data_IF_031033673540
#
_entry.id   IF_031033673540
#
_cell.length_a   1.000
_cell.length_b   1.000
_cell.length_c   1.000
_cell.angle_alpha   90.00
_cell.angle_beta   90.00
_cell.angle_gamma   90.00
#
_symmetry.space_group_name_H-M   'P 1'
#
loop_
_entity.id
_entity.type
_entity.pdbx_description
1 polymer ?
#
# COMPACT_ATOMS: atom_id res chain seq x y z
N UNK A 1 -5.59 33.05 3.71
CA UNK A 1 -4.26 32.12 4.27
C UNK A 1 -3.44 32.88 4.89
N UNK A 2 -3.17 32.48 6.00
CA UNK A 2 -2.34 33.20 7.31
C UNK A 2 -1.12 32.61 7.65
N UNK A 3 0.01 33.78 7.57
CA UNK A 3 1.41 33.44 7.64
C UNK A 3 1.65 32.02 8.46
N UNK A 4 0.68 32.09 9.51
CA UNK A 4 1.33 30.99 10.20
C UNK A 4 0.83 30.22 9.47
N UNK A 5 -0.39 29.53 9.07
CA UNK A 5 -0.57 28.40 8.12
C UNK A 5 0.24 28.33 7.06
N UNK A 6 1.32 29.11 6.44
CA UNK A 6 2.05 28.78 5.55
C UNK A 6 3.30 28.49 6.37
N UNK A 7 4.20 29.14 7.50
CA UNK A 7 4.85 28.30 8.80
C UNK A 7 5.02 26.96 8.54
N UNK A 8 3.40 26.31 8.89
CA UNK A 8 3.47 25.51 9.36
C UNK A 8 3.03 24.18 8.07
N UNK A 9 2.60 24.32 6.61
CA UNK A 9 2.90 23.76 5.76
C UNK A 9 4.46 23.39 5.19
N UNK A 10 5.22 24.48 5.37
CA UNK A 10 6.65 24.42 5.65
C UNK A 10 7.07 23.48 6.11
N UNK A 11 6.66 23.78 7.63
CA UNK A 11 7.53 22.75 8.83
C UNK A 11 7.12 21.65 8.54
N UNK A 12 5.81 21.28 7.83
CA UNK A 12 5.31 19.90 7.93
C UNK A 12 6.24 19.04 6.42
N UNK A 13 7.49 19.63 5.47
CA UNK A 13 8.32 19.26 4.95
C UNK A 13 9.37 18.85 5.31
N UNK A 14 9.88 19.68 6.40
CA UNK A 14 11.15 18.97 7.27
C UNK A 14 10.68 18.10 7.80
N UNK A 15 9.54 17.94 8.28
CA UNK A 15 9.37 16.93 9.37
C UNK A 15 9.13 15.48 8.96
N UNK A 16 9.00 15.60 7.19
CA UNK A 16 8.34 14.14 6.62
C UNK A 16 9.36 14.05 5.15
N UNK A 17 9.86 14.73 4.93
CA UNK A 17 10.80 14.52 3.73
C UNK A 17 12.18 15.04 4.56
N UNK A 18 13.17 13.50 4.54
CA UNK A 18 14.52 13.77 5.06
C UNK A 18 15.36 14.36 4.01
N UNK A 19 14.98 14.71 2.64
CA UNK A 19 15.50 15.20 1.64
C UNK A 19 15.70 16.77 1.89
N UNK A 20 14.68 17.28 2.53
CA UNK A 20 14.90 18.80 2.85
C UNK A 20 15.78 19.40 3.25
N UNK A 21 16.50 20.16 2.57
CA UNK A 21 17.80 20.57 3.15
C UNK A 21 17.61 22.16 4.02
N UNK A 22 17.02 22.97 3.35
CA UNK A 22 16.93 24.67 4.17
C UNK A 22 15.63 25.13 3.52
N UNK A 23 14.99 25.81 4.14
CA UNK A 23 13.50 26.48 3.68
C UNK A 23 13.43 27.09 2.19
N UNK A 24 14.72 27.95 1.97
CA UNK A 24 15.08 28.50 0.32
C UNK A 24 14.66 27.23 -0.94
N UNK A 25 15.44 26.21 -0.53
CA UNK A 25 14.97 25.05 -1.34
C UNK A 25 14.02 24.74 -1.46
N UNK A 26 12.61 24.41 -0.64
CA UNK A 26 11.78 24.12 0.17
C UNK A 26 11.12 24.97 -0.78
N UNK A 27 10.89 26.37 -0.68
CA UNK A 27 10.35 27.22 -1.30
C UNK A 27 10.06 27.64 -2.68
N UNK A 28 11.53 27.11 -3.01
CA UNK A 28 11.73 26.75 -4.41
C UNK A 28 11.63 26.06 -5.53
N UNK A 29 11.69 24.90 -4.74
CA UNK A 29 11.40 23.19 -5.49
C UNK A 29 10.76 22.39 -5.07
N UNK A 30 10.10 22.51 -4.52
CA UNK A 30 8.90 21.76 -4.05
C UNK A 30 7.31 21.88 -4.26
N UNK A 31 6.90 20.73 -5.62
CA UNK A 31 5.91 21.22 -6.58
C UNK A 31 4.57 21.06 -5.24
N UNK A 32 4.88 20.40 -4.41
CA UNK A 32 3.60 19.92 -3.18
C UNK A 32 3.39 21.07 -2.49
N UNK A 33 4.14 21.94 -2.33
CA UNK A 33 4.34 23.29 -1.13
C UNK A 33 3.39 23.63 -1.96
N UNK A 34 4.16 24.34 -3.55
CA UNK A 34 3.81 25.06 -4.93
C UNK A 34 2.12 25.15 -5.19
N UNK A 35 1.87 23.78 -4.97
CA UNK A 35 0.17 23.57 -5.45
C UNK A 35 -1.01 23.61 -4.42
N UNK A 36 -0.15 23.36 -3.38
CA UNK A 36 -0.63 24.16 -1.30
C UNK A 36 -1.38 25.11 -1.94
N UNK A 37 -0.21 25.85 -2.04
CA UNK A 37 -0.46 27.67 -2.14
C UNK A 37 -1.60 28.13 -3.18
N UNK A 38 -1.31 27.75 -3.81
CA UNK A 38 -1.94 28.43 -5.38
C UNK A 38 -3.63 27.40 -5.32
N UNK A 39 -3.36 26.53 -4.39
CA UNK A 39 -5.13 25.64 -3.95
C UNK A 39 -5.19 26.59 -3.27
N UNK A 40 -4.62 27.25 -1.91
CA UNK A 40 -5.43 28.01 -0.39
C UNK A 40 -5.99 29.33 -1.66
N UNK A 41 -5.07 29.65 -2.16
CA UNK A 41 -5.88 31.20 -3.24
C UNK A 41 -6.80 30.83 -4.06
N UNK A 42 -6.68 29.46 -4.78
CA UNK A 42 -7.89 29.16 -5.61
C UNK A 42 -9.27 28.97 -4.88
N UNK A 43 -9.16 28.07 -3.66
CA UNK A 43 -10.55 27.86 -3.06
C UNK A 43 -10.81 29.36 -2.03
N UNK A 44 -10.00 30.04 -1.78
CA UNK A 44 -10.19 31.16 -1.42
C UNK A 44 -11.39 32.49 -2.65
N UNK A 45 -11.11 31.98 -3.76
CA UNK A 45 -11.55 32.83 -4.79
C UNK A 45 -12.67 32.46 -5.30
N UNK A 46 -12.87 30.67 -5.15
CA UNK A 46 -14.19 29.58 -4.99
C UNK A 46 -15.04 29.97 -4.44
N UNK A 47 -14.86 30.51 -2.92
CA UNK A 47 -15.84 30.36 -1.77
C UNK A 47 -16.16 31.89 -2.33
N UNK A 48 -15.87 32.77 -2.85
CA UNK A 48 -15.99 34.39 -3.17
C UNK A 48 -16.90 34.08 -4.16
N UNK A 49 -17.01 33.41 -4.97
CA UNK A 49 -18.28 33.20 -6.24
C UNK A 49 -17.33 33.14 -7.69
N UNK A 50 -15.69 33.64 -7.33
CA UNK A 50 -15.12 34.10 -8.12
C UNK A 50 -14.54 32.51 -9.26
N UNK A 51 -15.65 32.16 -9.35
CA UNK A 51 -15.22 30.63 -10.06
C UNK A 51 -14.11 30.57 -11.48
N UNK A 52 -14.70 31.18 -12.39
CA UNK A 52 -13.90 31.15 -13.47
C UNK A 52 -11.78 31.44 -13.26
N UNK A 53 -12.08 32.51 -12.18
CA UNK A 53 -10.64 32.58 -11.74
C UNK A 53 -9.86 31.51 -10.83
N UNK A 54 -10.65 30.88 -9.99
CA UNK A 54 -10.42 30.00 -9.58
C UNK A 54 -10.03 28.93 -10.36
N UNK A 55 -11.11 28.52 -11.02
CA UNK A 55 -10.50 26.99 -12.39
C UNK A 55 -9.13 27.53 -12.97
N UNK A 56 -9.37 28.60 -13.46
CA UNK A 56 -7.91 29.60 -14.12
C UNK A 56 -6.18 29.25 -13.49
N UNK A 57 -6.34 29.39 -12.13
CA UNK A 57 -5.48 29.17 -11.29
C UNK A 57 -4.85 28.11 -10.83
N UNK A 58 -5.92 26.91 -10.47
CA UNK A 58 -6.21 25.52 -10.48
C UNK A 58 -5.51 25.26 -11.80
N UNK A 59 -5.71 25.51 -13.06
CA UNK A 59 -5.31 24.96 -14.22
C UNK A 59 -3.62 25.45 -14.44
N UNK A 60 -3.71 26.71 -14.15
CA UNK A 60 -2.33 27.08 -14.40
C UNK A 60 -1.08 26.62 -13.12
N UNK A 61 -1.84 26.36 -11.95
CA UNK A 61 -0.55 25.23 -11.00
C UNK A 61 -0.81 23.82 -11.19
N UNK A 62 -2.07 23.26 -12.30
CA UNK A 62 -1.50 21.80 -12.65
C UNK A 62 -0.50 21.92 -13.75
N UNK A 63 -0.27 22.94 -14.98
CA UNK A 63 0.64 22.71 -15.74
C UNK A 63 2.08 23.22 -14.99
N UNK A 64 2.46 24.18 -14.00
CA UNK A 64 3.34 24.28 -13.15
C UNK A 64 4.03 23.38 -12.63
N UNK A 65 3.06 22.25 -11.80
CA UNK A 65 3.56 21.47 -10.69
C UNK A 65 3.09 19.88 -11.22
N UNK A 66 2.07 19.37 -12.26
CA UNK A 66 1.90 18.24 -12.08
C UNK A 66 0.52 17.93 -11.72
N UNK A 67 0.36 18.69 -10.52
CA UNK A 67 -0.38 18.43 -9.44
C UNK A 67 -1.95 19.18 -9.86
N UNK A 68 -3.02 18.14 -9.74
CA UNK A 68 -4.21 18.80 -10.24
C UNK A 68 -5.32 18.38 -8.70
N UNK A 69 -5.44 20.29 -7.84
CA UNK A 69 -6.58 20.39 -6.84
C UNK A 69 -7.80 21.45 -7.19
N UNK A 70 -9.13 20.52 -7.32
CA UNK A 70 -9.90 21.62 -7.74
C UNK A 70 -10.26 22.46 -6.42
N UNK A 71 -10.62 23.79 -6.95
CA UNK A 71 -10.64 24.53 -6.15
C UNK A 71 -12.12 24.80 -4.97
N UNK A 72 -12.78 23.52 -4.93
CA UNK A 72 -13.86 23.22 -4.52
C UNK A 72 -13.41 22.39 -3.25
N UNK A 73 -12.57 21.56 -3.08
CA UNK A 73 -12.05 20.46 -2.24
C UNK A 73 -11.91 20.79 -0.80
N UNK A 74 -11.69 20.74 0.14
CA UNK A 74 -11.69 21.30 1.53
C UNK A 74 -10.16 20.33 2.17
N UNK A 75 -9.36 21.03 2.25
CA UNK A 75 -7.75 20.40 2.43
C UNK A 75 -7.71 20.93 4.26
N UNK A 76 -7.61 20.14 5.42
CA UNK A 76 -6.67 20.86 6.29
C UNK A 76 -5.49 21.15 6.35
N UNK A 77 -5.19 21.40 7.65
CA UNK A 77 -3.45 21.93 7.99
C UNK A 77 -2.67 20.51 7.62
N UNK A 78 -1.23 21.02 7.60
CA UNK A 78 -0.07 20.50 7.49
C UNK A 78 -0.15 19.10 6.48
N UNK A 79 -0.70 19.53 5.56
CA UNK A 79 -1.36 18.73 4.36
C UNK A 79 -0.28 18.56 3.10
N UNK A 80 0.23 17.50 3.40
CA UNK A 80 2.00 16.62 2.68
C UNK A 80 1.49 15.96 1.35
N UNK A 81 1.90 16.92 0.21
CA UNK A 81 1.99 16.37 -1.19
C UNK A 81 3.75 15.68 -1.16
N UNK A 82 4.12 14.21 -1.49
CA UNK A 82 5.43 14.24 -1.84
C UNK A 82 5.82 13.72 -3.04
N UNK A 83 6.38 14.36 -4.13
CA UNK A 83 6.67 14.33 -5.47
C UNK A 83 5.55 15.13 -6.28
N UNK A 84 4.71 14.50 -6.19
CA UNK A 84 3.68 15.03 -6.70
C UNK A 84 2.86 14.85 -7.57
N UNK A 85 3.49 14.91 -8.64
CA UNK A 85 3.48 14.44 -9.85
C UNK A 85 2.18 13.57 -10.29
N UNK A 86 1.36 13.70 -11.03
CA UNK A 86 -0.32 13.20 -11.46
C UNK A 86 -0.90 12.84 -10.36
N UNK A 87 -1.05 13.51 -9.40
CA UNK A 87 -1.96 13.68 -7.86
C UNK A 87 -3.28 14.35 -8.42
N UNK A 88 -4.20 13.93 -8.23
CA UNK A 88 -5.68 14.06 -8.58
C UNK A 88 -6.91 14.82 -7.66
N UNK A 89 -7.25 15.49 -6.85
CA UNK A 89 -7.99 15.81 -5.77
C UNK A 89 -9.58 16.46 -6.70
N UNK A 90 -10.04 15.79 -6.50
CA UNK A 90 -11.74 16.09 -7.01
C UNK A 90 -12.53 17.21 -6.24
N UNK A 91 -13.61 17.84 -6.86
CA UNK A 91 -14.60 18.89 -6.47
C UNK A 91 -14.78 18.69 -4.68
N UNK A 92 -15.41 17.66 -4.34
CA UNK A 92 -16.03 17.28 -2.63
C UNK A 92 -14.87 16.45 -2.56
N UNK A 93 -13.58 16.26 -2.42
CA UNK A 93 -12.49 15.76 -1.31
C UNK A 93 -12.88 16.80 -0.32
N UNK A 94 -12.83 15.53 0.98
CA UNK A 94 -12.74 16.05 2.28
C UNK A 94 -11.16 15.59 2.59
N UNK A 95 -9.77 16.18 2.85
CA UNK A 95 -9.12 16.20 3.67
C UNK A 95 -8.73 16.38 4.81
N UNK A 96 -8.18 15.84 5.79
CA UNK A 96 -8.39 16.16 7.49
C UNK A 96 -6.77 17.18 7.66
N UNK A 97 -6.70 17.73 8.98
CA UNK A 97 -5.05 17.44 9.03
C UNK A 97 -3.99 16.63 8.98
N UNK A 98 -2.55 17.07 8.96
CA UNK A 98 -1.92 16.06 8.74
C UNK A 98 -1.68 14.52 7.48
N UNK A 99 -2.44 15.05 6.40
CA UNK A 99 -3.04 13.85 5.38
C UNK A 99 -1.22 13.91 4.39
N UNK A 100 -1.29 12.40 4.27
CA UNK A 100 0.31 12.54 3.36
C UNK A 100 -0.61 11.79 1.79
N UNK A 101 -0.10 12.52 0.93
CA UNK A 101 -0.35 11.98 -0.87
C UNK A 101 0.88 12.11 -1.52
N UNK A 102 1.14 10.60 -1.83
CA UNK A 102 2.74 10.53 -3.01
C UNK A 102 1.69 10.73 -4.30
N UNK A 103 2.56 10.57 -5.38
CA UNK A 103 2.90 11.28 -6.00
C UNK A 103 1.09 9.86 -7.22
N UNK A 104 1.05 10.44 -8.49
CA UNK A 104 0.17 9.60 -9.03
C UNK A 104 -1.06 9.12 -8.06
N UNK A 105 -1.21 9.81 -6.89
CA UNK A 105 -2.86 9.55 -6.06
C UNK A 105 -4.04 9.58 -6.93
N UNK A 106 -5.41 9.11 -6.85
CA UNK A 106 -6.43 9.85 -6.92
C UNK A 106 -7.65 9.90 -5.93
N UNK A 107 -8.22 11.23 -5.62
CA UNK A 107 -9.11 11.25 -5.27
C UNK A 107 -10.62 10.95 -5.93
N UNK A 108 -10.89 10.43 -6.27
CA UNK A 108 -11.90 10.50 -7.80
C UNK A 108 -13.25 10.17 -7.41
N UNK A 109 -14.19 10.83 -7.88
CA UNK A 109 -15.60 10.36 -8.23
C UNK A 109 -16.19 9.25 -8.64
N UNK A 110 -17.07 8.58 -8.47
CA UNK A 110 -17.31 6.97 -9.04
C UNK A 110 -18.79 7.26 -10.04
N UNK A 111 -19.28 8.37 -10.04
CA UNK A 111 -20.50 8.91 -10.30
C UNK A 111 -20.73 10.55 -10.71
N UNK A 112 -21.63 10.90 -12.06
CA UNK A 112 -21.93 11.96 -12.98
C UNK A 112 -22.64 12.94 -11.54
N UNK A 113 -23.14 12.67 -10.52
CA UNK A 113 -24.00 13.82 -9.97
C UNK A 113 -23.42 14.53 -9.16
N UNK A 114 -23.95 16.05 -9.37
CA UNK A 114 -23.19 16.93 -8.50
C UNK A 114 -23.25 17.03 -7.43
N UNK A 115 -23.70 16.27 -6.49
CA UNK A 115 -23.36 15.84 -5.06
C UNK A 115 -22.10 15.50 -4.23
N UNK A 116 -21.74 15.41 -3.28
CA UNK A 116 -20.78 14.79 -2.53
C UNK A 116 -20.67 13.03 -3.46
N UNK A 117 -19.39 12.81 -4.11
CA UNK A 117 -19.06 11.96 -5.03
C UNK A 117 -17.51 11.94 -4.55
N UNK A 118 -16.92 12.23 -3.76
CA UNK A 118 -15.31 11.97 -4.04
C UNK A 118 -14.82 11.94 -2.31
N UNK A 119 -13.67 11.15 -2.19
CA UNK A 119 -13.54 10.74 -0.67
C UNK A 119 -13.55 12.05 0.53
N UNK A 120 -13.30 11.41 1.51
CA UNK A 120 -13.60 11.85 2.39
C UNK A 120 -11.64 11.13 3.85
N UNK A 121 -10.72 12.05 3.53
CA UNK A 121 -9.62 11.32 4.43
C UNK A 121 -9.56 12.24 5.65
N UNK A 122 -9.72 11.62 6.56
CA UNK A 122 -9.95 12.02 8.44
C UNK A 122 -8.32 12.17 8.85
N UNK A 123 -7.95 12.42 9.89
CA UNK A 123 -6.31 13.23 9.92
C UNK A 123 -5.83 12.20 9.75
N UNK A 124 -4.20 12.36 9.54
CA UNK A 124 -2.92 11.81 9.75
C UNK A 124 -3.20 10.57 8.66
N UNK A 125 -4.21 10.68 8.06
CA UNK A 125 -3.97 9.90 6.82
C UNK A 125 -2.87 9.45 5.63
N UNK A 126 -2.04 8.94 5.18
CA UNK A 126 -1.33 8.87 4.44
C UNK A 126 -1.79 7.84 3.15
N UNK A 127 -1.42 8.05 1.69
CA UNK A 127 -2.14 7.79 0.94
C UNK A 127 -0.51 7.24 -0.56
N UNK A 128 -0.24 5.57 -0.38
CA UNK A 128 1.15 5.46 -1.32
C UNK A 128 1.09 5.59 -2.88
N UNK A 129 2.05 5.95 -3.18
CA UNK A 129 2.18 6.15 -4.79
C UNK A 129 0.97 5.39 -5.26
N UNK A 130 0.64 6.10 -6.63
CA UNK A 130 -0.38 5.29 -7.27
C UNK A 130 -1.32 5.38 -6.91
N UNK A 131 -1.90 5.29 -5.78
CA UNK A 131 -3.24 4.38 -5.06
C UNK A 131 -4.58 5.60 -5.78
N UNK A 132 -5.38 4.68 -5.97
CA UNK A 132 -7.34 5.48 -6.58
C UNK A 132 -7.81 5.07 -5.42
N UNK A 133 -8.35 6.34 -4.56
CA UNK A 133 -9.49 6.00 -3.60
C UNK A 133 -10.56 6.76 -4.12
N UNK A 134 -11.49 6.02 -4.27
CA UNK A 134 -12.64 6.35 -5.41
C UNK A 134 -14.06 6.10 -5.01
N UNK A 135 -15.00 7.62 -4.82
CA UNK A 135 -16.53 7.70 -4.66
C UNK A 135 -16.43 8.63 -3.10
N UNK A 136 -17.98 8.66 -2.58
CA UNK A 136 -18.10 9.16 -1.44
C UNK A 136 -18.04 8.46 0.05
N UNK A 137 -16.26 7.77 -0.13
CA UNK A 137 -16.04 7.05 0.97
C UNK A 137 -15.05 7.64 2.22
N UNK A 138 -15.39 7.06 3.37
CA UNK A 138 -14.50 7.90 4.30
C UNK A 138 -13.16 7.04 4.66
N UNK A 139 -12.10 7.59 4.77
CA UNK A 139 -10.76 7.15 5.45
C UNK A 139 -10.43 7.20 6.88
N UNK A 140 -10.56 6.51 7.69
CA UNK A 140 -10.24 6.46 8.75
C UNK A 140 -8.73 7.14 9.62
N UNK A 141 -9.03 8.24 10.54
CA UNK A 141 -8.10 8.44 10.89
C UNK A 141 -6.70 7.83 11.13
N UNK A 142 -5.61 7.83 10.52
CA UNK A 142 -4.19 7.41 10.75
C UNK A 142 -4.24 6.09 9.57
N UNK A 143 -5.42 6.01 9.05
CA UNK A 143 -5.21 5.02 8.06
C UNK A 143 -4.16 5.08 7.08
N UNK A 144 -3.86 4.23 6.66
CA UNK A 144 -3.06 3.73 5.53
C UNK A 144 -3.24 3.22 4.34
N UNK A 145 -2.98 4.23 2.96
CA UNK A 145 -3.82 3.24 1.89
C UNK A 145 -1.89 2.95 1.02
N UNK A 146 -2.24 1.65 0.76
CA UNK A 146 -0.62 1.57 0.34
C UNK A 146 -0.53 1.41 -1.40
N UNK A 147 0.56 1.58 -1.82
CA UNK A 147 0.91 2.25 -3.28
C UNK A 147 -0.03 1.54 -4.33
N UNK A 148 -0.60 2.17 -5.28
CA UNK A 148 -1.12 1.60 -5.98
C UNK A 148 -3.08 0.81 -5.75
N UNK A 149 -3.07 0.88 -4.19
CA UNK A 149 -4.28 0.52 -4.34
C UNK A 149 -5.47 0.93 -4.72
N UNK A 150 -6.60 0.35 -4.83
CA UNK A 150 -7.50 0.82 -5.55
C UNK A 150 -8.73 0.52 -4.65
N UNK A 151 -9.08 1.46 -3.71
CA UNK A 151 -9.92 1.78 -2.46
C UNK A 151 -11.43 2.34 -2.90
N UNK A 152 -12.47 1.26 -2.96
CA UNK A 152 -13.73 1.95 -3.25
C UNK A 152 -15.07 1.42 -1.76
N UNK A 153 -14.40 1.49 -1.13
CA UNK A 153 -15.36 0.77 -0.12
C UNK A 153 -14.45 1.46 1.33
N UNK A 154 -15.41 2.24 2.43
CA UNK A 154 -14.88 2.74 3.90
C UNK A 154 -13.67 2.17 4.45
N UNK A 155 -12.67 2.73 5.21
CA UNK A 155 -11.93 1.99 5.45
C UNK A 155 -11.80 2.76 7.38
N UNK A 156 -11.67 1.53 8.03
CA UNK A 156 -11.62 2.13 9.57
C UNK A 156 -10.39 2.63 10.27
N UNK A 157 -10.58 3.73 11.24
CA UNK A 157 -9.61 4.34 11.66
C UNK A 157 -8.08 3.02 11.75
N UNK A 158 -6.69 3.39 11.31
CA UNK A 158 -5.74 2.92 11.50
C UNK A 158 -5.62 1.29 10.92
N UNK A 159 -6.07 0.93 10.05
CA UNK A 159 -6.46 -0.26 9.13
C UNK A 159 -5.30 0.34 8.26
N UNK A 160 -5.01 -0.87 7.53
CA UNK A 160 -4.32 -0.85 5.91
C UNK A 160 -4.49 -1.09 5.44
N UNK A 161 -4.79 -0.77 3.90
CA UNK A 161 -5.45 -1.23 3.17
C UNK A 161 -4.43 -1.46 2.00
N UNK A 162 -4.30 -2.52 1.05
CA UNK A 162 -3.85 -2.66 -0.29
C UNK A 162 -4.41 -3.71 -1.05
N UNK A 163 -3.60 -3.70 -2.69
CA UNK A 163 -4.12 -4.33 -3.68
C UNK A 163 -5.26 -4.17 -4.56
N UNK A 164 -5.88 -4.36 -5.53
CA UNK A 164 -6.45 -4.26 -6.07
C UNK A 164 -7.95 -4.75 -6.33
N UNK A 165 -8.51 -5.49 -6.14
CA UNK A 165 -9.56 -4.62 -5.42
C UNK A 165 -9.04 -4.08 -3.92
N UNK A 166 -8.66 -2.89 -3.07
CA UNK A 166 -8.20 -2.80 -1.81
C UNK A 166 -9.17 -3.96 -0.78
N UNK A 167 -7.79 -4.48 -0.03
CA UNK A 167 -8.39 -5.35 0.94
C UNK A 167 -7.57 -4.30 2.06
N UNK A 168 -8.62 -4.21 3.22
CA UNK A 168 -8.29 -4.39 4.72
C UNK A 168 -6.81 -5.81 5.05
N UNK A 169 -5.85 -5.09 5.50
CA UNK A 169 -4.83 -6.07 6.42
C UNK A 169 -4.74 -6.25 7.26
N UNK A 170 -5.23 -6.88 8.59
CA UNK A 170 -4.95 -6.97 9.67
C UNK A 170 -4.10 -6.81 10.20
N UNK A 171 -3.43 -6.39 10.84
CA UNK A 171 -1.99 -6.02 12.03
C UNK A 171 -1.85 -7.74 12.91
N UNK A 172 -0.71 -8.31 12.61
CA UNK A 172 -0.56 -9.38 13.52
C UNK A 172 -0.64 -8.32 15.12
N UNK A 173 -0.60 -9.10 16.18
CA UNK A 173 -0.87 -8.39 17.14
C UNK A 173 0.25 -7.25 17.87
N UNK A 174 -0.67 -6.63 18.67
CA UNK A 174 -0.20 -5.39 19.47
C UNK A 174 1.34 -5.14 20.10
N UNK A 175 1.75 -6.47 20.45
CA UNK A 175 3.30 -6.13 21.12
C UNK A 175 4.41 -5.38 19.96
N UNK A 176 4.26 -6.17 18.38
CA UNK A 176 5.34 -5.96 17.77
C UNK A 176 4.79 -4.93 16.90
N UNK A 177 3.61 -4.08 17.23
CA UNK A 177 3.52 -2.59 16.91
C UNK A 177 4.02 -1.83 17.90
N UNK A 178 4.33 -1.91 19.09
CA UNK A 178 4.51 -0.74 20.15
C UNK A 178 5.90 -0.51 19.18
N UNK A 179 7.02 -1.69 19.40
CA UNK A 179 8.37 -2.09 19.16
C UNK A 179 8.58 -1.80 17.86
N UNK A 180 7.75 -1.14 16.47
CA UNK A 180 7.70 -0.86 15.31
C UNK A 180 7.38 0.38 15.08
N UNK A 181 6.67 0.93 16.16
CA UNK A 181 6.32 2.28 15.66
C UNK A 181 6.96 3.16 16.31
N UNK A 182 8.16 2.60 17.65
CA UNK A 182 9.55 3.56 18.33
C UNK A 182 10.31 3.50 17.11
N UNK A 183 10.53 2.58 16.37
CA UNK A 183 11.45 2.27 15.25
C UNK A 183 11.25 3.49 13.90
N UNK A 184 9.86 2.92 13.59
CA UNK A 184 9.50 4.13 12.62
C UNK A 184 9.83 5.67 13.30
N UNK A 185 9.30 6.04 14.12
CA UNK A 185 9.46 7.45 15.10
C UNK A 185 10.67 7.85 15.19
N UNK A 186 12.45 6.82 15.33
CA UNK A 186 13.18 7.45 15.17
C UNK A 186 13.84 6.92 13.67
N UNK A 187 13.33 6.31 12.81
CA UNK A 187 14.10 6.87 11.61
C UNK A 187 13.48 7.60 10.56
N UNK A 188 12.08 8.59 10.77
CA UNK A 188 11.45 9.53 10.36
C UNK A 188 11.03 9.47 9.22
N UNK A 189 10.59 8.03 8.40
CA UNK A 189 10.67 7.46 7.22
C UNK A 189 9.62 6.76 7.44
N UNK A 190 8.45 6.69 6.87
CA UNK A 190 7.87 5.53 6.37
C UNK A 190 7.62 4.65 5.16
N UNK A 191 8.19 4.22 4.67
CA UNK A 191 7.85 3.93 3.11
C UNK A 191 7.16 3.49 2.84
N UNK A 192 6.43 4.30 2.15
CA UNK A 192 5.19 4.14 0.70
C UNK A 192 3.69 3.73 2.01
N UNK A 193 3.83 3.71 3.08
CA UNK A 193 2.50 3.75 3.60
C UNK A 193 2.33 1.85 4.10
N UNK A 194 2.94 1.33 3.82
CA UNK A 194 3.13 -0.30 4.26
C UNK A 194 4.44 -0.39 5.18
N UNK A 195 3.62 -0.78 6.34
CA UNK A 195 4.47 -2.14 7.16
C UNK A 195 4.79 -3.14 6.79
N UNK A 196 5.81 -3.48 7.39
CA UNK A 196 6.91 -4.74 6.31
C UNK A 196 6.23 -5.92 7.23
N UNK A 197 6.74 -6.80 5.96
CA UNK A 197 6.11 -8.22 5.30
C UNK A 197 4.76 -8.11 5.19
N UNK A 198 4.37 -8.32 3.62
CA UNK A 198 2.89 -8.48 3.43
C UNK A 198 3.00 -10.37 2.71
N UNK A 199 2.82 -11.26 3.23
CA UNK A 199 1.91 -12.39 2.97
C UNK A 199 0.84 -11.95 1.80
N UNK A 200 0.55 -12.21 0.82
CA UNK A 200 -0.49 -11.63 -0.09
C UNK A 200 -2.17 -11.99 0.34
N UNK A 201 -3.17 -10.87 0.48
CA UNK A 201 -3.96 -11.32 1.19
C UNK A 201 -5.07 -12.26 0.41
N UNK A 202 -4.41 -12.60 -0.90
CA UNK A 202 -5.29 -13.77 -1.62
C UNK A 202 -4.62 -15.20 -0.88
N UNK A 203 -3.13 -15.08 -1.09
CA UNK A 203 -2.17 -15.76 -0.54
C UNK A 203 -2.49 -16.93 0.94
N UNK A 204 -2.79 -15.55 1.69
CA UNK A 204 -3.03 -15.86 3.53
C UNK A 204 -4.79 -16.39 3.54
N UNK A 205 -5.70 -16.23 2.13
CA UNK A 205 -6.82 -16.29 2.19
C UNK A 205 -7.14 -18.03 1.60
N UNK A 206 -6.36 -18.33 0.37
CA UNK A 206 -6.10 -19.28 -0.04
C UNK A 206 -5.64 -20.49 0.59
N UNK A 207 -4.84 -20.31 1.84
CA UNK A 207 -3.42 -21.18 2.86
C UNK A 207 -5.07 -21.17 4.27
N UNK A 208 -5.75 -20.13 4.34
CA UNK A 208 -6.36 -20.81 5.80
C UNK A 208 -7.87 -21.82 4.84
N UNK A 209 -8.20 -21.72 3.66
CA UNK A 209 -9.00 -22.25 2.67
C UNK A 209 -8.26 -24.08 3.20
N UNK A 210 -7.31 -24.21 2.53
CA UNK A 210 -6.03 -25.65 2.49
C UNK A 210 -5.94 -25.72 3.84
N UNK A 211 -6.11 -25.05 4.60
CA UNK A 211 -5.75 -25.61 6.25
C UNK A 211 -7.07 -25.85 6.61
N UNK A 212 -8.49 -25.72 6.10
CA UNK A 212 -9.76 -26.02 6.48
C UNK A 212 -10.28 -27.35 5.90
N UNK A 213 -9.63 -27.43 4.57
CA UNK A 213 -10.00 -28.64 3.52
C UNK A 213 -8.90 -29.71 4.23
N UNK A 214 -7.60 -29.73 4.63
CA UNK A 214 -7.12 -30.96 5.22
C UNK A 214 -7.91 -30.64 6.59
N UNK A 215 -8.51 -29.91 6.93
CA UNK A 215 -9.10 -30.33 8.60
C UNK A 215 -10.86 -31.57 8.02
N UNK A 216 -10.99 -31.07 6.97
CA UNK A 216 -12.45 -31.89 6.69
C UNK A 216 -11.89 -33.45 6.08
N UNK A 217 -11.03 -33.22 5.57
CA UNK A 217 -10.47 -35.03 4.43
C UNK A 217 -9.91 -35.35 5.99
N UNK A 218 -9.47 -34.69 6.43
CA UNK A 218 -9.37 -35.68 8.19
C UNK A 218 -10.20 -36.09 8.91
N UNK A 219 -11.53 -35.54 8.92
CA UNK A 219 -12.75 -35.72 9.64
C UNK A 219 -13.15 -36.77 8.85
N UNK A 220 -14.00 -36.64 7.29
CA UNK A 220 -13.92 -37.18 6.47
C UNK A 220 -12.87 -39.20 6.46
N UNK A 221 -12.02 -38.85 6.34
CA UNK A 221 -10.94 -40.01 6.60
C UNK A 221 -11.80 -41.02 7.72
N UNK A 222 -11.71 -40.23 8.86
CA UNK A 222 -12.10 -40.39 10.31
C UNK A 222 -13.32 -41.10 10.34
N UNK A 223 -14.44 -40.81 9.22
CA UNK A 223 -15.90 -40.70 9.18
C UNK A 223 -15.59 -42.21 8.39
N UNK A 224 -15.27 -42.22 7.35
CA UNK A 224 -14.94 -43.53 6.79
C UNK A 224 -14.23 -44.54 7.10
N UNK A 225 -13.44 -44.37 8.47
CA UNK A 225 -12.58 -45.54 8.79
C UNK A 225 -13.81 -46.09 9.91
N UNK A 226 -14.71 -45.34 10.63
CA UNK A 226 -15.32 -45.73 11.56
C UNK A 226 -16.53 -46.50 10.58
N UNK A 227 -17.15 -46.16 9.25
CA UNK A 227 -18.19 -46.79 8.16
C UNK A 227 -17.32 -48.50 7.80
N UNK A 228 -16.32 -48.16 7.47
CA UNK A 228 -15.44 -49.42 7.18
C UNK A 228 -15.09 -50.26 8.27
N UNK A 229 -15.47 -50.10 9.69
CA UNK A 229 -16.00 -50.82 10.42
C UNK A 229 -17.03 -51.40 10.86
N UNK A 230 -18.19 -50.89 10.36
CA UNK A 230 -19.26 -51.07 10.32
C UNK A 230 -19.87 -51.80 8.76
N UNK A 231 -19.08 -52.23 8.21
CA UNK A 231 -19.11 -52.98 7.22
C UNK A 231 -19.44 -52.40 6.08
N UNK A 232 -19.70 -51.05 5.41
CA UNK A 232 -20.35 -50.00 4.84
C UNK A 232 -18.91 -49.80 3.90
N UNK A 233 -18.79 -49.94 2.54
CA UNK A 233 -16.91 -49.89 1.61
C UNK A 233 -17.66 -49.10 0.80
N UNK A 234 -18.60 -47.62 1.12
CA UNK A 234 -18.86 -46.30 0.17
C UNK A 234 -18.09 -45.96 0.09
N UNK A 235 -16.73 -45.17 0.66
CA UNK A 235 -15.57 -44.25 1.07
C UNK A 235 -14.37 -44.77 -0.44
N UNK A 236 -14.44 -45.81 -0.54
CA UNK A 236 -13.36 -46.35 -1.03
C UNK A 236 -13.03 -45.75 -2.26
N UNK A 237 -13.51 -44.72 -3.13
CA UNK A 237 -13.28 -44.02 -4.01
C UNK A 237 -11.97 -43.02 -4.00
N UNK A 238 -11.32 -42.82 -4.80
CA UNK A 238 -9.79 -42.07 -4.88
C UNK A 238 -10.62 -40.89 -5.29
N UNK A 239 -10.02 -39.32 -4.07
CA UNK A 239 -10.43 -38.13 -4.93
C UNK A 239 -9.80 -38.06 -6.12
N UNK A 240 -10.89 -37.17 -7.14
CA UNK A 240 -10.37 -36.60 -8.40
C UNK A 240 -8.78 -36.49 -8.34
N UNK A 241 -7.86 -36.41 -8.81
CA UNK A 241 -6.69 -35.97 -9.15
C UNK A 241 -6.83 -34.02 -9.72
N UNK A 242 -6.19 -33.65 -8.89
CA UNK A 242 -6.13 -31.94 -9.74
C UNK A 242 -5.66 -32.22 -10.85
N UNK A 243 -5.76 -31.56 -11.92
CA UNK A 243 -4.97 -31.10 -13.20
C UNK A 243 -3.67 -30.26 -13.09
N UNK A 244 -2.53 -30.44 -12.71
CA UNK A 244 -1.89 -29.50 -13.03
C UNK A 244 -1.37 -28.50 -13.85
N UNK A 245 -2.11 -28.57 -15.47
CA UNK A 245 -2.30 -27.96 -16.46
C UNK A 245 -2.81 -26.30 -16.33
N UNK A 246 -3.74 -26.22 -15.32
CA UNK A 246 -4.86 -25.37 -14.95
C UNK A 246 -3.98 -24.53 -13.86
N UNK A 247 -3.04 -25.12 -13.24
CA UNK A 247 -2.41 -23.81 -11.89
C UNK A 247 -0.72 -23.16 -12.86
N UNK A 248 -0.89 -23.14 -14.19
CA UNK A 248 -0.18 -21.89 -14.97
C UNK A 248 0.86 -21.37 -14.03
N UNK A 249 0.58 -20.26 -13.34
CA UNK A 249 1.45 -19.39 -12.15
C UNK A 249 2.02 -20.09 -11.65
N UNK A 250 1.22 -21.41 -10.52
CA UNK A 250 2.65 -21.76 -10.03
C UNK A 250 3.47 -22.85 -10.29
N UNK A 251 2.99 -23.43 -11.37
CA UNK A 251 4.37 -24.09 -12.36
C UNK A 251 5.26 -23.07 -12.69
N UNK A 252 5.25 -22.03 -12.76
CA UNK A 252 6.34 -21.02 -13.54
C UNK A 252 7.12 -21.39 -12.22
N UNK A 253 6.41 -20.54 -11.25
CA UNK A 253 7.10 -20.01 -9.61
C UNK A 253 7.35 -21.10 -9.25
N UNK A 254 7.35 -22.07 -8.94
CA UNK A 254 7.70 -23.50 -9.06
C UNK A 254 9.27 -23.95 -9.88
N UNK A 255 9.03 -23.89 -10.74
CA UNK A 255 10.07 -23.84 -11.67
C UNK A 255 11.17 -23.13 -11.78
N UNK A 256 11.31 -21.86 -11.38
CA UNK A 256 12.16 -21.10 -11.32
C UNK A 256 12.35 -21.42 -9.27
N UNK A 257 12.42 -21.79 -8.47
CA UNK A 257 12.06 -21.73 -7.27
C UNK A 257 13.39 -23.79 -7.23
N UNK A 258 13.06 -24.22 -8.25
CA UNK A 258 13.72 -25.54 -8.49
C UNK A 258 14.81 -25.49 -8.73
N UNK A 259 15.12 -24.39 -10.06
CA UNK A 259 16.70 -24.24 -10.19
C UNK A 259 17.40 -23.63 -10.19
N UNK A 260 16.92 -22.52 -9.03
CA UNK A 260 17.53 -21.91 -7.81
C UNK A 260 18.02 -23.23 -6.94
N UNK A 261 17.00 -23.80 -6.14
CA UNK A 261 17.59 -24.38 -5.44
C UNK A 261 18.89 -25.46 -6.01
N UNK A 262 18.30 -26.01 -7.13
CA UNK A 262 19.60 -26.98 -7.60
C UNK A 262 21.05 -26.40 -8.42
N UNK A 263 20.81 -25.05 -8.51
CA UNK A 263 22.27 -24.24 -8.40
C UNK A 263 23.06 -23.51 -6.84
N UNK A 264 21.50 -23.72 -5.88
CA UNK A 264 22.14 -23.78 -4.68
C UNK A 264 23.18 -25.10 -4.16
N UNK A 265 22.57 -25.99 -4.74
CA UNK A 265 22.60 -27.65 -4.55
C UNK A 265 24.19 -27.53 -5.30
N UNK A 266 24.22 -27.39 -6.43
CA UNK A 266 25.47 -27.37 -7.52
C UNK A 266 26.91 -26.49 -6.84
N UNK A 267 26.56 -25.56 -6.37
CA UNK A 267 27.26 -24.75 -5.23
C UNK A 267 27.77 -24.95 -4.45
N UNK A 268 27.13 -25.89 -3.36
CA UNK A 268 27.21 -26.39 -2.22
C UNK A 268 28.06 -28.18 -2.55
N UNK A 269 28.04 -28.27 -3.46
CA UNK A 269 28.42 -29.32 -4.23
C UNK A 269 29.87 -29.27 -4.34
N UNK A 270 29.94 -27.92 -5.29
CA UNK A 270 31.42 -27.29 -5.66
C UNK A 270 32.45 -27.08 -4.71
N UNK A 271 31.99 -26.57 -3.43
CA UNK A 271 32.46 -26.10 -2.59
C UNK A 271 32.81 -27.29 -1.56
N UNK A 272 32.51 -27.72 -1.56
CA UNK A 272 32.81 -29.25 -0.68
C UNK A 272 33.80 -30.07 -1.62
N UNK A 273 33.99 -29.95 -2.80
CA UNK A 273 35.05 -31.10 -3.76
C UNK A 273 36.02 -29.95 -3.83
N UNK A 274 35.58 -28.60 -3.41
CA UNK A 274 37.25 -27.75 -3.50
C UNK A 274 37.87 -27.36 -2.38
N UNK A 275 37.12 -28.28 -1.25
CA UNK A 275 38.05 -28.54 0.26
C UNK A 275 38.47 -29.56 0.33
N UNK A 276 37.60 -30.38 0.03
CA UNK A 276 38.61 -31.79 -0.16
C UNK A 276 39.83 -32.29 -1.00
N UNK A 277 39.80 -30.96 -1.94
CA UNK A 277 41.35 -31.14 -3.11
C UNK A 277 41.93 -30.12 -2.39
N UNK A 278 41.66 -29.46 -1.02
CA UNK A 278 42.93 -28.96 -0.78
C UNK A 278 42.93 -29.59 0.84
N UNK A 279 42.11 -30.18 1.26
CA UNK A 279 43.03 -31.61 2.33
C UNK A 279 43.82 -32.47 2.02
N UNK A 280 43.50 -32.73 0.58
CA UNK A 280 44.65 -33.71 0.12
C UNK A 280 45.83 -32.78 -0.80
N UNK A 281 46.06 -31.97 -0.95
CA UNK A 281 47.10 -31.12 -0.89
C UNK A 281 48.08 -30.78 -0.20
N UNK A 282 47.82 -30.85 1.53
CA UNK A 282 48.46 -30.57 2.53
C UNK A 282 48.56 -31.69 3.00
N UNK A 283 47.92 -32.86 2.51
CA UNK A 283 48.45 -34.46 2.95
C UNK A 283 49.50 -34.88 1.87
N UNK A 284 49.78 -34.25 1.08
CA UNK A 284 51.14 -34.45 -0.23
C UNK A 284 52.10 -33.40 0.25
N UNK A 285 52.04 -32.08 0.87
CA UNK A 285 53.01 -31.78 1.39
C UNK A 285 54.10 -31.56 2.73
N UNK A 286 53.89 -32.96 3.53
CA UNK A 286 54.50 -33.75 4.08
C UNK A 286 55.09 -35.06 3.97
#
# INVERSE_FOLDING_TARGET
MSIKQLREDIASVFERDPAARNTFEVLTTYPGLHAILHYRIANWLWRKGMKWLARLLSTFSRWMTGIEIHPGATIGRRFFIDHGMGVVIGETAEIGDDCTLYHGVTLGGTTWNKGKRHPTLRNGVVVGAGAKVLGPIIVGENARIGSNAVVTKEVPDSATVVGIPGRIIRKAGDETLEKRRRIAEKIGFDAYGIADEMPDPIARSIHNLMDHMNAVDSKIDTMCKALAEMGNTSCSDALPKLEEETFVSLNDAYAELKEVAREAIRQADQQEQAADKTDNEQDRAL
#
